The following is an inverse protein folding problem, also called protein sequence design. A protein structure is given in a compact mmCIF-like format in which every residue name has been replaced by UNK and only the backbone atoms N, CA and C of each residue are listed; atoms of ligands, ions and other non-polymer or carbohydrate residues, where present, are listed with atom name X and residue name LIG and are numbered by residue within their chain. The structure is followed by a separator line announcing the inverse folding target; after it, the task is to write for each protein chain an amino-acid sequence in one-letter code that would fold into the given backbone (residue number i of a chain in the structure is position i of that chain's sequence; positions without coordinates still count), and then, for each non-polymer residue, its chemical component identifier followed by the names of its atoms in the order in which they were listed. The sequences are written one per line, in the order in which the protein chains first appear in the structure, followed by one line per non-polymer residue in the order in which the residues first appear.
data_IF_110505909471
#
_entry.id   IF_110505909471
#
_cell.length_a   1.000
_cell.length_b   1.000
_cell.length_c   1.000
_cell.angle_alpha   90.00
_cell.angle_beta   90.00
_cell.angle_gamma   90.00
#
_symmetry.space_group_name_H-M   'P 1'
#
loop_
_entity.id
_entity.type
_entity.pdbx_description
1 polymer ?
#
# COMPACT_ATOMS: atom_id res chain seq x y z
N UNK A 1 1.82 -9.53 -10.40
CA UNK A 1 2.81 -8.50 -9.86
C UNK A 1 1.77 -7.54 -10.70
N UNK A 2 1.82 -6.05 -9.94
CA UNK A 2 1.27 -4.91 -10.32
C UNK A 2 2.48 -3.76 -10.13
N UNK A 3 2.74 -2.92 -11.21
CA UNK A 3 3.76 -1.57 -10.79
C UNK A 3 2.97 -0.40 -11.50
N UNK A 4 2.55 0.56 -10.86
CA UNK A 4 1.82 1.20 -10.80
C UNK A 4 2.84 2.49 -10.34
N UNK A 5 4.31 2.44 -10.19
CA UNK A 5 5.14 3.85 -9.91
C UNK A 5 4.73 4.89 -10.98
N UNK A 6 5.14 6.20 -10.37
CA UNK A 6 4.87 7.26 -11.26
C UNK A 6 4.01 7.81 -11.75
N UNK A 7 2.82 7.54 -11.15
CA UNK A 7 1.60 7.85 -11.80
C UNK A 7 0.63 8.89 -10.90
N UNK A 8 -0.77 9.27 -11.48
CA UNK A 8 -1.16 10.31 -10.77
C UNK A 8 -2.21 9.95 -10.10
N UNK A 9 -2.36 8.36 -9.67
CA UNK A 9 -3.41 7.84 -8.76
C UNK A 9 -4.05 8.70 -7.73
N UNK A 10 -5.26 8.96 -7.55
CA UNK A 10 -5.51 9.71 -6.63
C UNK A 10 -6.49 8.57 -5.36
N UNK A 11 -7.13 7.70 -5.90
CA UNK A 11 -7.66 6.42 -5.30
C UNK A 11 -7.28 5.22 -6.13
N UNK A 12 -7.28 4.06 -5.45
CA UNK A 12 -7.18 2.81 -6.11
C UNK A 12 -8.62 2.43 -6.12
N UNK A 13 -8.97 2.12 -7.50
CA UNK A 13 -10.46 1.65 -7.72
C UNK A 13 -10.75 0.26 -7.32
N UNK A 14 -12.13 0.09 -6.88
CA UNK A 14 -12.40 -1.56 -6.52
C UNK A 14 -12.16 -2.77 -7.71
N UNK A 15 -12.21 -2.24 -8.58
CA UNK A 15 -11.41 -3.45 -9.69
C UNK A 15 -10.59 -4.34 -9.42
N UNK A 16 -9.38 -3.77 -8.30
CA UNK A 16 -8.06 -4.14 -8.08
C UNK A 16 -8.60 -5.58 -7.27
N UNK A 17 -10.39 -5.53 -6.53
CA UNK A 17 -10.19 -6.73 -5.55
C UNK A 17 -10.49 -8.10 -6.08
N UNK A 18 -10.45 -7.50 -7.97
CA UNK A 18 -10.44 -8.69 -8.59
C UNK A 18 -9.33 -9.60 -9.08
N UNK A 19 -8.34 -8.62 -8.84
CA UNK A 19 -6.63 -10.19 -8.94
C UNK A 19 -6.43 -10.48 -7.64
N UNK A 20 -7.31 -11.19 -7.60
CA UNK A 20 -7.04 -12.36 -6.36
C UNK A 20 -5.39 -13.06 -6.15
N UNK A 21 -4.42 -12.96 -7.49
CA UNK A 21 -3.85 -13.28 -7.84
C UNK A 21 -1.94 -12.25 -7.59
N UNK A 22 -2.92 -11.22 -6.86
CA UNK A 22 -1.80 -10.27 -6.57
C UNK A 22 -1.30 -10.43 -5.41
N UNK A 23 0.27 -10.80 -5.77
CA UNK A 23 1.06 -10.97 -4.91
C UNK A 23 2.02 -9.83 -4.59
N UNK A 24 2.41 -8.66 -5.71
CA UNK A 24 3.11 -7.79 -5.67
C UNK A 24 2.07 -6.45 -6.29
N UNK A 25 3.00 -5.29 -5.17
CA UNK A 25 1.94 -4.22 -5.90
C UNK A 25 2.73 -2.87 -5.67
N UNK A 26 3.25 -1.97 -6.44
CA UNK A 26 3.90 -0.69 -6.12
C UNK A 26 3.04 0.40 -6.39
N UNK A 27 2.71 1.11 -6.08
CA UNK A 27 1.68 2.30 -5.84
C UNK A 27 2.62 3.81 -5.61
N UNK A 28 4.10 3.33 -5.40
CA UNK A 28 5.01 4.49 -4.91
C UNK A 28 4.92 5.65 -6.47
N UNK A 29 4.91 6.84 -5.50
CA UNK A 29 4.89 8.24 -6.39
C UNK A 29 3.82 8.67 -7.13
N UNK A 30 2.33 8.08 -6.24
CA UNK A 30 1.23 8.69 -6.88
C UNK A 30 1.08 9.89 -5.55
N UNK A 31 -0.68 10.07 -5.97
CA UNK A 31 -1.09 11.07 -5.24
C UNK A 31 -2.25 10.48 -4.21
N UNK A 32 -2.24 8.79 -3.39
CA UNK A 32 -3.20 8.52 -3.08
C UNK A 32 -2.73 9.36 -1.35
N UNK A 33 -3.94 9.31 -0.91
CA UNK A 33 -4.32 10.20 0.15
C UNK A 33 -4.91 9.28 1.08
N UNK A 34 -5.37 7.92 0.95
CA UNK A 34 -6.28 7.00 1.53
C UNK A 34 -5.50 5.60 1.26
N UNK A 35 -5.72 4.78 1.81
CA UNK A 35 -6.05 3.22 1.23
C UNK A 35 -7.10 2.52 1.36
N UNK A 36 -7.42 1.55 0.65
CA UNK A 36 -9.03 1.17 0.48
C UNK A 36 -8.96 -0.08 1.59
N UNK A 37 -9.87 -0.29 2.19
CA UNK A 37 -10.09 -1.63 2.45
C UNK A 37 -10.12 -2.55 2.11
N UNK A 38 -10.68 -2.56 0.62
CA UNK A 38 -10.37 -3.73 0.12
C UNK A 38 -8.95 -4.31 -0.32
N UNK A 39 -8.25 -3.07 -0.66
CA UNK A 39 -6.74 -3.56 -0.69
C UNK A 39 -6.09 -4.56 0.64
N UNK A 40 -6.76 -4.83 1.17
CA UNK A 40 -6.19 -5.36 2.33
C UNK A 40 -6.69 -6.93 2.45
N UNK A 41 -7.96 -6.90 1.65
CA UNK A 41 -8.62 -8.18 1.31
C UNK A 41 -7.49 -9.56 -0.01
N UNK A 42 -6.92 -8.80 -0.76
CA UNK A 42 -5.74 -9.19 -1.21
C UNK A 42 -4.43 -9.79 -0.84
N UNK A 43 -4.73 -11.20 -1.57
CA UNK A 43 -2.73 -11.88 -1.38
C UNK A 43 -2.00 -11.40 -1.44
N UNK A 44 -1.99 -9.94 -0.89
CA UNK A 44 -0.47 -9.02 -1.16
C UNK A 44 0.46 -9.76 -0.40
N UNK A 45 2.03 -9.90 -0.95
CA UNK A 45 2.94 -10.27 -0.14
C UNK A 45 3.52 -8.73 -0.38
N UNK A 46 4.32 -8.43 -0.84
CA UNK A 46 4.82 -6.89 -0.94
C UNK A 46 3.85 -5.52 -1.34
N UNK A 47 3.89 -5.15 -0.41
CA UNK A 47 3.05 -3.25 -0.67
C UNK A 47 3.86 -2.39 -0.64
N UNK A 48 4.47 -1.77 -1.72
CA UNK A 48 5.15 -0.40 -1.84
C UNK A 48 4.24 0.95 -2.22
N UNK A 49 4.02 1.67 -0.66
CA UNK A 49 3.29 2.85 -1.29
C UNK A 49 3.52 4.02 -0.67
N UNK A 50 5.11 4.33 -0.76
CA UNK A 50 6.36 5.31 -0.44
C UNK A 50 5.61 6.60 -1.59
N UNK A 51 5.86 7.91 -1.10
CA UNK A 51 6.12 9.27 -1.88
C UNK A 51 4.27 9.13 -1.95
N UNK A 52 3.53 8.77 -1.60
CA UNK A 52 1.76 9.17 -1.66
C UNK A 52 1.98 10.36 -0.76
N UNK A 53 0.60 10.89 -0.69
CA UNK A 53 -0.03 11.80 0.35
C UNK A 53 -0.79 11.10 1.28
N UNK A 54 -0.71 9.72 1.64
CA UNK A 54 -0.92 9.11 2.63
C UNK A 54 -1.07 9.68 3.84
N UNK A 55 -1.95 10.22 4.75
CA UNK A 55 -1.42 10.78 6.45
C UNK A 55 -0.97 9.52 6.99
N UNK A 56 -1.69 8.32 7.40
CA UNK A 56 -1.43 7.19 7.91
C UNK A 56 -1.82 6.14 7.21
N UNK A 57 -1.20 4.95 7.21
CA UNK A 57 -1.35 3.31 7.59
C UNK A 57 -2.41 2.78 8.13
N UNK A 58 -3.78 2.62 7.55
CA UNK A 58 -4.55 2.10 8.46
C UNK A 58 -4.81 0.57 9.07
N UNK A 59 -5.12 0.59 10.05
CA UNK A 59 -4.98 -0.51 10.98
C UNK A 59 -4.91 -1.91 10.32
N UNK A 60 -5.80 -2.11 9.28
CA UNK A 60 -6.55 -3.52 8.85
C UNK A 60 -5.13 -3.21 8.22
N UNK A 61 -4.40 -2.84 7.50
CA UNK A 61 -2.87 -3.53 7.04
C UNK A 61 -2.60 -4.72 7.77
N UNK A 62 -2.68 -5.15 8.88
CA UNK A 62 -3.12 -6.45 9.78
C UNK A 62 -3.59 -7.18 8.98
N UNK A 63 -4.55 -7.34 8.61
CA UNK A 63 -5.56 -8.29 7.63
C UNK A 63 -4.87 -8.87 6.14
N UNK A 64 -3.79 -8.53 6.40
CA UNK A 64 -3.07 -8.77 4.81
C UNK A 64 -2.14 -10.01 5.54
N UNK A 65 -2.59 -10.83 5.97
CA UNK A 65 -1.91 -12.46 6.23
C UNK A 65 -0.85 -12.65 5.69
N UNK A 66 -0.60 -12.40 4.23
CA UNK A 66 0.49 -12.83 3.32
C UNK A 66 1.50 -11.88 3.56
N UNK A 67 1.41 -10.49 3.84
CA UNK A 67 2.40 -9.26 3.68
C UNK A 67 3.39 -9.94 4.51
N UNK A 68 4.71 -10.11 3.69
CA UNK A 68 6.12 -9.85 3.74
C UNK A 68 6.81 -8.54 4.49
N UNK A 69 6.01 -7.63 3.05
CA UNK A 69 6.96 -6.23 3.04
C UNK A 69 5.75 -5.00 2.65
N UNK A 70 6.03 -4.66 3.76
CA UNK A 70 5.15 -3.20 3.48
C UNK A 70 6.27 -1.71 3.40
N UNK A 71 6.53 -1.44 2.72
CA UNK A 71 7.30 0.14 2.49
C UNK A 71 6.23 1.23 2.15
N UNK A 72 6.23 2.09 2.76
CA UNK A 72 5.96 3.02 3.78
C UNK A 72 6.43 4.35 3.59
N UNK A 73 6.70 5.26 3.39
CA UNK A 73 7.91 6.54 3.21
C UNK A 73 6.80 7.68 3.15
N UNK A 74 6.52 7.98 4.28
CA UNK A 74 5.89 9.70 3.96
C UNK A 74 6.59 10.86 3.73
N UNK A 75 6.53 11.78 2.90
CA UNK A 75 7.03 12.90 2.82
C UNK A 75 6.51 14.27 4.02
N UNK A 76 5.69 13.79 4.79
CA UNK A 76 4.74 15.13 5.77
C UNK A 76 4.84 14.28 6.82
N UNK A 77 5.03 13.18 7.64
CA UNK A 77 5.69 12.89 8.96
C UNK A 77 6.63 13.67 9.89
N UNK A 78 6.17 14.45 10.60
CA UNK A 78 6.50 15.35 11.52
C UNK A 78 7.08 14.69 13.07
N UNK A 79 6.95 13.12 12.41
CA UNK A 79 7.25 12.27 13.84
C UNK A 79 7.97 10.89 12.67
N UNK A 80 8.94 10.41 13.00
CA UNK A 80 9.52 8.83 12.35
C UNK A 80 8.29 7.54 12.21
N UNK A 81 7.96 7.68 11.14
CA UNK A 81 6.99 6.59 10.64
C UNK A 81 7.45 5.49 9.51
N UNK A 82 8.92 5.01 9.70
CA UNK A 82 9.59 4.18 8.65
C UNK A 82 8.86 3.48 8.96
N UNK A 83 7.62 2.24 8.28
CA UNK A 83 7.30 1.35 8.84
C UNK A 83 8.25 0.36 7.80
N UNK A 84 8.77 -0.42 7.96
CA UNK A 84 10.02 -1.18 7.24
C UNK A 84 10.16 -2.72 8.50
N UNK A 85 8.85 -3.18 7.49
CA UNK A 85 9.00 -4.78 8.02
C UNK A 85 7.67 -5.31 8.75
N UNK A 86 6.79 -6.07 8.01
CA UNK A 86 5.59 -7.09 8.66
C UNK A 86 7.03 -8.56 8.53
N UNK A 87 7.35 -8.12 9.80
CA UNK A 87 8.05 -9.63 10.37
C UNK A 87 6.95 -10.05 10.94
N UNK A 88 6.51 -11.31 10.51
CA UNK A 88 5.42 -12.05 11.23
C UNK A 88 5.46 -12.09 12.44
#
# INVERSE_FOLDING_TARGET
MLNLYHNCIKSIPEAIKNLQMLTYLNISRNLLSTLPKYLFDLPLKVLVVSNNKLVSIPEEIGKLRDLMELVSRSTHCSGSCIYRGVNK
#
